data_IF_803674167293
#
_entry.id   IF_803674167293
#
_cell.length_a   1.000
_cell.length_b   1.000
_cell.length_c   1.000
_cell.angle_alpha   90.00
_cell.angle_beta   90.00
_cell.angle_gamma   90.00
#
_symmetry.space_group_name_H-M   'P 1'
#
loop_
_entity.id
_entity.type
_entity.pdbx_description
1 polymer ?
#
# COMPACT_ATOMS: atom_id res chain seq x y z
N UNK A 1 -17.34 -1.52 -9.76
CA UNK A 1 -16.62 -0.66 -9.56
C UNK A 1 -15.97 -0.72 -11.36
N UNK A 2 -15.51 0.12 -11.70
CA UNK A 2 -14.81 0.19 -13.03
C UNK A 2 -13.72 -0.22 -12.76
N UNK A 3 -12.68 -1.31 -13.21
CA UNK A 3 -11.23 -1.68 -13.48
C UNK A 3 -10.74 -0.07 -13.61
N UNK A 4 -10.81 0.90 -14.11
CA UNK A 4 -10.09 2.38 -14.13
C UNK A 4 -10.15 2.55 -13.08
N UNK A 5 -11.32 2.76 -12.33
CA UNK A 5 -11.15 3.38 -11.12
C UNK A 5 -10.59 2.59 -9.73
N UNK A 6 -10.86 1.46 -9.80
CA UNK A 6 -9.76 0.70 -8.88
C UNK A 6 -8.18 0.97 -8.96
N UNK A 7 -7.90 0.77 -10.06
CA UNK A 7 -6.03 1.07 -10.80
C UNK A 7 -6.25 2.77 -10.30
N UNK A 8 -6.76 3.42 -10.67
CA UNK A 8 -6.54 5.28 -9.78
C UNK A 8 -6.67 5.49 -8.33
N UNK A 9 -7.30 4.92 -7.82
CA UNK A 9 -7.60 4.65 -6.38
C UNK A 9 -6.03 3.68 -5.58
N UNK A 10 -5.54 2.57 -6.33
CA UNK A 10 -4.40 2.24 -6.13
C UNK A 10 -3.53 2.98 -6.00
N UNK A 11 -3.26 3.55 -7.16
CA UNK A 11 -1.88 4.38 -7.30
C UNK A 11 -2.10 5.82 -6.60
N UNK A 12 -3.38 5.91 -5.71
CA UNK A 12 -3.37 7.23 -5.01
C UNK A 12 -3.13 7.05 -3.48
N UNK A 13 -3.78 5.33 -3.39
CA UNK A 13 -3.20 4.97 -2.10
C UNK A 13 -1.48 4.69 -1.57
N UNK A 14 -1.24 4.02 -2.41
CA UNK A 14 0.82 4.17 -2.88
C UNK A 14 1.41 4.97 -2.60
N UNK A 15 0.90 6.42 -3.87
CA UNK A 15 1.14 7.50 -2.97
C UNK A 15 1.50 8.18 -1.42
N UNK A 16 -0.20 8.30 -1.19
CA UNK A 16 -0.11 8.59 0.34
C UNK A 16 0.43 7.59 0.95
N UNK A 17 0.90 6.07 0.95
CA UNK A 17 1.96 5.16 1.56
C UNK A 17 3.38 5.63 1.62
N UNK A 18 3.80 6.22 0.09
CA UNK A 18 5.43 6.89 0.62
C UNK A 18 5.42 7.85 1.29
N UNK A 19 4.13 8.75 1.18
CA UNK A 19 4.55 10.15 1.98
C UNK A 19 3.95 10.24 3.52
N UNK A 20 3.82 8.92 4.03
CA UNK A 20 3.31 8.55 5.07
C UNK A 20 4.75 7.87 5.79
N UNK A 21 5.45 7.25 5.22
CA UNK A 21 6.42 6.91 5.49
C UNK A 21 7.67 7.33 5.85
N UNK A 22 7.68 8.58 4.54
CA UNK A 22 8.99 9.53 4.76
C UNK A 22 7.99 10.93 5.83
N UNK A 23 6.86 11.15 6.21
CA UNK A 23 6.64 12.12 7.42
C UNK A 23 6.60 11.00 8.63
N UNK A 24 6.73 9.60 8.58
CA UNK A 24 7.40 8.98 9.88
C UNK A 24 8.15 9.29 10.48
N UNK A 25 9.42 8.78 9.11
CA UNK A 25 10.78 8.84 9.90
C UNK A 25 10.90 10.74 10.08
N UNK A 26 10.00 11.16 9.60
CA UNK A 26 10.38 13.20 9.82
C UNK A 26 9.79 13.28 11.22
N UNK A 27 8.92 12.72 11.47
CA UNK A 27 8.03 12.64 13.00
C UNK A 27 9.12 12.21 13.70
N UNK A 28 9.58 11.09 13.24
CA UNK A 28 11.06 10.26 14.83
C UNK A 28 11.89 10.95 15.00
N UNK A 29 12.45 11.85 14.17
CA UNK A 29 13.37 12.50 14.27
C UNK A 29 13.35 14.10 15.12
N UNK A 30 11.89 14.68 14.97
CA UNK A 30 11.76 15.83 15.57
C UNK A 30 11.28 15.65 16.88
N UNK A 31 11.62 14.04 17.45
CA UNK A 31 11.09 13.74 19.17
C UNK A 31 9.71 13.40 19.17
N UNK A 32 8.88 13.89 18.27
CA UNK A 32 7.40 12.84 18.02
C UNK A 32 6.91 11.53 18.21
N UNK A 33 7.69 10.84 18.93
CA UNK A 33 7.81 9.59 18.97
C UNK A 33 6.49 8.36 18.96
N UNK A 34 5.42 9.34 19.73
CA UNK A 34 4.05 9.27 19.77
C UNK A 34 3.64 8.81 18.26
N UNK A 35 3.46 10.09 17.86
CA UNK A 35 3.15 10.93 16.31
C UNK A 35 3.93 9.17 15.52
N UNK A 36 4.86 9.52 15.49
CA UNK A 36 5.93 8.46 14.50
C UNK A 36 5.19 6.90 14.76
N UNK A 37 4.74 6.36 16.21
CA UNK A 37 5.02 5.23 16.36
C UNK A 37 3.14 4.78 15.56
N UNK A 38 2.24 5.69 16.18
CA UNK A 38 1.06 5.74 15.15
C UNK A 38 0.63 5.69 13.68
N UNK A 39 2.18 6.77 13.30
CA UNK A 39 1.92 7.11 11.31
C UNK A 39 2.25 5.95 11.12
N UNK A 40 3.71 4.92 11.64
CA UNK A 40 4.12 4.31 11.35
C UNK A 40 3.08 2.82 11.56
N UNK A 41 2.20 2.67 12.50
CA UNK A 41 1.27 1.79 12.63
C UNK A 41 0.27 1.67 11.71
N UNK A 42 -0.61 2.86 11.05
CA UNK A 42 -1.17 2.91 9.65
C UNK A 42 -0.33 2.88 8.66
N UNK A 43 0.68 3.27 8.58
CA UNK A 43 1.38 2.36 7.15
C UNK A 43 1.56 1.41 7.46
N UNK A 44 1.85 0.48 8.32
CA UNK A 44 1.32 -1.32 7.76
C UNK A 44 0.49 -1.83 8.23
N UNK A 45 -0.89 -1.10 8.18
CA UNK A 45 -1.80 -1.70 7.93
C UNK A 45 -2.21 -1.57 6.44
N UNK A 46 -2.34 -0.55 5.52
CA UNK A 46 -2.38 0.06 4.77
C UNK A 46 -1.09 -0.48 3.90
N UNK A 47 -0.17 -1.18 4.17
CA UNK A 47 0.94 -1.72 3.30
C UNK A 47 0.49 -3.40 3.37
N UNK A 48 0.37 -3.51 4.57
CA UNK A 48 -0.35 -5.29 4.54
C UNK A 48 -2.04 -5.61 3.40
N UNK A 49 -2.96 -4.67 3.50
CA UNK A 49 -3.78 -4.55 2.75
C UNK A 49 -3.53 -4.10 1.30
N UNK A 50 -2.46 -3.48 0.92
CA UNK A 50 -2.20 -3.49 -0.53
C UNK A 50 -1.08 -4.47 -0.74
N UNK A 51 -0.62 -5.37 0.03
CA UNK A 51 0.41 -6.28 -0.34
C UNK A 51 -0.78 -7.80 -0.67
N UNK A 52 -1.83 -7.70 0.30
CA UNK A 52 -2.82 -8.51 -0.29
C UNK A 52 -3.30 -8.55 -1.55
N UNK A 53 -3.75 -7.03 -1.77
CA UNK A 53 -4.63 -7.52 -3.19
C UNK A 53 -3.50 -7.04 -4.19
N UNK A 54 -2.72 -7.39 -3.77
CA UNK A 54 -1.18 -7.25 -5.28
C UNK A 54 -1.15 -8.87 -5.07
N UNK A 55 -1.21 -9.97 -3.98
CA UNK A 55 -0.93 -11.11 -4.33
C UNK A 55 -2.12 -11.03 -4.95
N UNK A 56 -3.60 -11.31 -4.84
CA UNK A 56 -4.61 -11.51 -5.51
C UNK A 56 -4.63 -11.21 -6.77
N UNK A 57 -4.14 -10.22 -7.19
CA UNK A 57 -3.88 -9.88 -8.26
C UNK A 57 -2.88 -10.84 -9.57
N UNK A 58 -1.43 -10.45 -8.70
CA UNK A 58 -0.59 -11.91 -9.08
C UNK A 58 -1.15 -13.16 -9.50
N UNK A 59 -1.93 -13.65 -8.63
CA UNK A 59 -2.40 -15.36 -8.87
C UNK A 59 -3.31 -14.92 -10.04
N UNK A 60 -3.94 -14.42 -9.90
CA UNK A 60 -5.06 -13.98 -11.27
C UNK A 60 -4.21 -13.86 -12.38
N UNK A 61 -3.41 -12.97 -12.18
CA UNK A 61 -1.94 -13.05 -13.75
C UNK A 61 -1.35 -14.45 -13.79
N UNK A 62 -0.82 -15.25 -13.06
CA UNK A 62 -0.55 -16.37 -13.15
C UNK A 62 -1.55 -17.55 -13.76
N UNK A 63 -2.51 -17.59 -13.51
CA UNK A 63 -3.78 -18.66 -13.92
C UNK A 63 -4.30 -18.22 -15.45
N UNK A 64 -4.03 -16.94 -15.62
CA UNK A 64 -4.37 -16.30 -16.64
C UNK A 64 -3.54 -16.70 -17.98
N UNK A 65 -2.31 -16.75 -17.15
CA UNK A 65 -1.02 -17.34 -18.16
C UNK A 65 -0.41 -18.76 -18.72
N UNK A 66 -1.25 -19.38 -17.57
CA UNK A 66 -1.13 -21.06 -17.74
C UNK A 66 -2.44 -21.52 -18.65
N UNK A 67 -3.62 -20.75 -18.65
CA UNK A 67 -4.73 -20.87 -19.50
C UNK A 67 -4.55 -20.92 -20.71
N UNK A 68 -3.67 -20.14 -21.36
CA UNK A 68 -2.86 -19.87 -22.75
C UNK A 68 -1.96 -20.78 -23.43
N UNK A 69 -1.49 -21.87 -22.41
CA UNK A 69 -0.66 -23.02 -22.96
C UNK A 69 -1.24 -23.88 -23.42
#
# INVERSE_FOLDING_TARGET
>A
MDRKRKEKIITWLIVVLIATLAGSIGFMILGYFKIGLASGGIFMFVAAFLAEWTRDKSTVYIHRKEYKR
#
